data_IF_914523682663
#
_entry.id   IF_914523682663
#
_cell.length_a   1.000
_cell.length_b   1.000
_cell.length_c   1.000
_cell.angle_alpha   90.00
_cell.angle_beta   90.00
_cell.angle_gamma   90.00
#
_symmetry.space_group_name_H-M   'P 1'
#
loop_
_entity.id
_entity.type
_entity.pdbx_description
1 polymer ?
#
# COMPACT_ATOMS: atom_id res chain seq x y z
N UNK A 1 8.14 -13.97 5.60
CA UNK A 1 7.48 -13.71 6.32
C UNK A 1 6.70 -12.12 5.38
N UNK A 2 5.21 -11.83 5.83
CA UNK A 2 4.88 -10.98 4.97
C UNK A 2 4.23 -9.49 5.75
N UNK A 3 3.69 -8.60 5.40
CA UNK A 3 3.41 -7.72 6.74
C UNK A 3 2.35 -8.45 7.59
N UNK A 4 2.21 -7.79 8.68
CA UNK A 4 2.12 -8.42 9.82
C UNK A 4 0.56 -6.98 10.33
N UNK A 5 0.91 -5.89 10.52
CA UNK A 5 -0.11 -4.57 10.65
C UNK A 5 -0.08 -3.52 9.60
N UNK A 6 -0.83 -2.90 9.33
CA UNK A 6 -1.02 -1.56 8.27
C UNK A 6 -1.16 -0.75 9.09
N UNK A 7 -1.04 0.49 9.53
CA UNK A 7 -1.44 1.42 10.83
C UNK A 7 -1.96 2.78 10.14
N UNK A 8 -2.58 3.66 10.87
CA UNK A 8 -3.78 5.07 10.81
C UNK A 8 -2.83 5.19 9.26
N UNK A 9 -3.81 5.86 8.18
CA UNK A 9 -3.79 6.69 7.58
C UNK A 9 -2.86 6.08 6.41
N UNK A 10 -2.51 5.14 6.40
CA UNK A 10 -1.51 4.49 5.29
C UNK A 10 -1.51 4.33 4.14
N UNK A 11 -2.79 4.60 3.90
CA UNK A 11 -3.69 4.49 2.53
C UNK A 11 -4.98 5.17 2.62
N UNK A 12 -4.73 6.23 3.27
CA UNK A 12 -5.88 7.34 3.67
C UNK A 12 -5.84 7.98 1.67
N UNK A 13 -7.74 8.13 1.27
CA UNK A 13 -7.93 8.75 0.61
C UNK A 13 -7.03 8.61 -0.95
N UNK A 14 -6.29 7.16 -0.81
CA UNK A 14 -5.59 6.65 -2.06
C UNK A 14 -7.14 5.65 -2.98
N UNK A 15 -7.72 7.09 -3.69
CA UNK A 15 -9.10 6.66 -4.51
C UNK A 15 -8.46 6.20 -5.91
N UNK A 16 -7.45 6.57 -6.40
CA UNK A 16 -7.21 5.53 -7.42
C UNK A 16 -6.91 4.27 -7.14
N UNK A 17 -6.62 3.54 -6.55
CA UNK A 17 -6.58 2.10 -6.29
C UNK A 17 -7.55 1.47 -6.70
N UNK A 18 -7.59 0.34 -7.09
CA UNK A 18 -8.66 -0.60 -8.08
C UNK A 18 -8.29 -2.14 -7.72
N UNK A 19 -7.38 -2.51 -7.17
CA UNK A 19 -6.38 -3.89 -6.51
C UNK A 19 -5.74 -3.81 -5.78
N UNK A 20 -5.47 -4.38 -4.77
CA UNK A 20 -4.78 -4.40 -3.49
C UNK A 20 -4.27 -6.03 -3.18
N UNK A 21 -3.31 -6.61 -3.55
CA UNK A 21 -2.87 -7.88 -3.26
C UNK A 21 -2.16 -7.69 -2.21
N UNK A 22 -2.65 -8.40 -0.80
CA UNK A 22 -1.70 -9.08 0.02
C UNK A 22 -1.75 -10.62 0.10
N UNK A 23 -0.50 -11.21 0.24
CA UNK A 23 0.60 -12.20 0.23
C UNK A 23 0.22 -13.03 1.72
N UNK A 24 -0.52 -12.12 2.64
CA UNK A 24 0.08 -12.28 3.82
C UNK A 24 -1.27 -13.83 4.63
N UNK A 25 -0.71 -15.34 4.58
CA UNK A 25 -2.02 -16.06 4.87
C UNK A 25 -2.22 -15.80 6.13
N UNK A 26 -1.62 -14.82 7.05
CA UNK A 26 -2.40 -14.52 8.45
C UNK A 26 -2.64 -12.98 8.03
N UNK A 27 -3.95 -13.04 8.36
CA UNK A 27 -4.60 -11.72 8.01
C UNK A 27 -3.57 -10.55 8.71
N UNK A 28 -3.32 -9.38 8.39
CA UNK A 28 -2.66 -8.25 8.70
C UNK A 28 -3.51 -7.66 10.02
N UNK A 29 -3.03 -7.19 10.86
CA UNK A 29 -4.19 -6.22 11.74
C UNK A 29 -4.20 -4.37 10.75
N UNK A 30 -5.27 -3.88 10.98
CA UNK A 30 -5.16 -2.79 9.98
C UNK A 30 -5.83 -1.93 11.48
N UNK A 31 -5.27 -0.69 11.45
CA UNK A 31 -5.86 0.31 12.18
C UNK A 31 -6.83 1.49 11.73
N UNK A 32 -7.06 1.95 12.23
CA UNK A 32 -8.10 3.18 11.86
C UNK A 32 -8.28 3.70 10.47
N UNK A 33 -9.29 4.43 9.61
CA UNK A 33 -8.88 4.90 8.31
C UNK A 33 -7.98 4.54 7.77
N UNK A 34 -7.51 3.23 7.98
CA UNK A 34 -6.37 2.60 6.92
C UNK A 34 -6.58 3.01 5.03
N UNK A 35 -7.69 2.37 4.65
CA UNK A 35 -8.30 2.29 3.51
C UNK A 35 -9.56 3.45 3.63
N UNK A 36 -9.95 4.57 4.46
CA UNK A 36 -10.87 5.48 4.16
C UNK A 36 -10.43 5.85 2.82
N UNK A 37 -11.46 6.25 2.20
CA UNK A 37 -11.39 7.47 0.99
C UNK A 37 -11.50 5.90 -0.76
N UNK A 38 -10.46 4.66 -0.03
CA UNK A 38 -10.50 3.89 -0.93
C UNK A 38 -12.12 3.55 -1.28
N UNK A 39 -12.45 4.03 -2.80
CA UNK A 39 -13.47 3.12 -3.42
C UNK A 39 -14.13 1.83 -2.66
N UNK A 40 -14.64 1.03 -1.72
CA UNK A 40 -14.72 -0.55 -1.35
C UNK A 40 -15.79 -1.14 -2.76
N UNK A 41 -16.63 -0.19 -3.53
CA UNK A 41 -16.63 -0.78 -4.87
C UNK A 41 -16.22 -1.59 -5.96
N UNK A 42 -14.96 -0.18 -6.28
CA UNK A 42 -14.39 -0.73 -7.23
C UNK A 42 -13.11 -1.34 -7.02
N UNK A 43 -12.25 -1.29 -5.60
CA UNK A 43 -10.84 -1.52 -5.15
C UNK A 43 -11.24 -2.84 -5.06
N UNK A 44 -10.77 -4.02 -5.24
CA UNK A 44 -11.14 -5.97 -5.41
C UNK A 44 -8.97 -5.86 -4.19
N UNK A 45 -10.00 -6.43 -3.13
CA UNK A 45 -8.81 -7.12 -2.19
C UNK A 45 -8.63 -8.45 -2.77
N UNK A 46 -6.95 -8.51 -3.03
CA UNK A 46 -6.57 -10.40 -3.62
C UNK A 46 -6.11 -10.43 -2.62
N UNK A 47 -6.48 -12.30 -2.35
CA UNK A 47 -6.03 -12.53 -0.87
C UNK A 47 -5.33 -14.25 -1.62
N UNK A 48 -4.84 -14.64 -0.41
CA UNK A 48 -4.16 -16.17 -1.11
C UNK A 48 -5.55 -17.16 -0.44
N UNK A 49 -4.78 -17.93 -1.45
CA UNK A 49 -6.29 -18.91 -1.86
C UNK A 49 -6.22 -19.93 -0.35
N UNK A 50 -7.69 -19.91 -0.23
CA UNK A 50 -8.02 -20.56 1.44
C UNK A 50 -8.21 -19.28 2.43
N UNK A 51 -7.83 -18.00 2.37
CA UNK A 51 -7.96 -16.78 3.42
C UNK A 51 -9.09 -16.10 2.92
N UNK A 52 -9.57 -16.83 1.77
CA UNK A 52 -10.83 -14.90 1.82
C UNK A 52 -11.79 -15.28 3.09
N UNK A 53 -12.42 -15.94 3.66
CA UNK A 53 -13.08 -16.14 4.59
C UNK A 53 -12.29 -15.39 5.80
N UNK A 54 -11.37 -15.96 6.31
CA UNK A 54 -10.43 -15.22 7.36
C UNK A 54 -10.12 -13.35 7.04
N UNK A 55 -10.07 -13.02 5.60
CA UNK A 55 -10.06 -11.34 5.72
C UNK A 55 -11.52 -11.31 5.66
N UNK A 56 -12.51 -11.84 5.11
CA UNK A 56 -14.05 -11.22 5.39
C UNK A 56 -14.31 -11.43 6.63
N UNK A 57 -14.20 -12.10 7.77
CA UNK A 57 -14.27 -11.81 8.95
C UNK A 57 -13.07 -11.01 10.06
N UNK A 58 -12.18 -10.32 9.12
CA UNK A 58 -11.75 -9.16 10.18
C UNK A 58 -12.24 -7.62 9.44
N UNK A 59 -11.24 -6.44 9.94
CA UNK A 59 -11.10 -5.02 9.83
C UNK A 59 -11.50 -5.22 8.26
N UNK A 60 -10.49 -6.03 7.06
CA UNK A 60 -10.72 -5.48 6.12
C UNK A 60 -12.09 -5.75 5.78
N UNK A 61 -13.12 -6.41 6.35
CA UNK A 61 -14.95 -6.07 5.62
C UNK A 61 -14.87 -4.91 4.95
N UNK A 62 -14.83 -4.07 6.56
CA UNK A 62 -15.14 -2.45 6.28
C UNK A 62 -14.71 -1.46 5.27
N UNK A 63 -13.84 -2.01 4.34
CA UNK A 63 -13.07 -1.34 3.37
C UNK A 63 -13.34 -1.93 2.06
N UNK A 64 -13.52 -3.04 2.14
CA UNK A 64 -13.70 -3.81 0.52
C UNK A 64 -14.86 -4.83 0.57
N UNK A 65 -15.63 -4.46 -0.54
CA UNK A 65 -17.16 -5.35 -0.96
C UNK A 65 -16.16 -6.81 -1.69
N UNK A 66 -15.33 -6.51 -2.20
CA UNK A 66 -14.98 -7.18 -3.57
C UNK A 66 -13.64 -7.98 -2.15
N UNK A 67 -13.60 -9.69 -2.39
CA UNK A 67 -12.67 -9.67 -1.58
C UNK A 67 -12.16 -11.29 -2.10
N UNK A 68 -11.11 -11.35 -2.80
CA UNK A 68 -11.16 -12.45 -4.04
C UNK A 68 -9.96 -13.20 -3.96
N UNK A 69 -9.98 -14.82 -3.92
CA UNK A 69 -8.87 -15.04 -4.00
C UNK A 69 -8.02 -15.34 -5.17
N UNK A 70 -6.36 -15.39 -5.25
CA UNK A 70 -5.60 -15.41 -6.10
C UNK A 70 -4.95 -16.19 -6.33
N UNK A 71 -4.72 -17.57 -7.20
CA UNK A 71 -2.99 -17.97 -7.43
C UNK A 71 -2.11 -16.96 -7.85
N UNK A 72 -0.99 -16.91 -7.43
CA UNK A 72 0.02 -15.76 -8.29
C UNK A 72 0.24 -16.47 -9.21
N UNK A 73 -0.24 -15.61 -10.05
CA UNK A 73 -0.01 -15.43 -11.80
C UNK A 73 0.96 -13.75 -11.77
N UNK A 74 2.01 -13.83 -12.82
CA UNK A 74 2.42 -12.77 -13.01
C UNK A 74 0.91 -11.75 -14.01
N UNK A 75 1.04 -10.54 -12.90
CA UNK A 75 0.33 -9.49 -13.63
C UNK A 75 1.15 -8.65 -13.94
N UNK A 76 0.75 -8.24 -15.58
CA UNK A 76 2.07 -6.83 -16.28
C UNK A 76 2.38 -6.03 -15.09
N UNK A 77 3.46 -5.78 -14.45
CA UNK A 77 3.90 -4.71 -13.74
C UNK A 77 5.01 -3.96 -13.86
N UNK A 78 5.65 -3.23 -13.36
CA UNK A 78 6.81 -2.59 -13.22
C UNK A 78 7.38 -3.46 -11.98
N UNK A 79 8.49 -4.11 -11.84
CA UNK A 79 8.92 -4.38 -10.75
C UNK A 79 10.09 -3.57 -10.75
N UNK A 80 10.20 -2.79 -9.38
CA UNK A 80 11.24 -2.42 -8.46
C UNK A 80 12.05 -3.46 -7.78
N UNK A 81 13.45 -3.42 -7.77
CA UNK A 81 14.11 -3.91 -6.64
C UNK A 81 15.14 -2.83 -5.59
N UNK A 82 14.46 -2.78 -5.02
CA UNK A 82 15.28 -1.54 -3.65
C UNK A 82 16.20 -2.38 -2.63
N UNK A 83 17.56 -2.23 -3.15
CA UNK A 83 18.71 -2.43 -2.35
C UNK A 83 18.85 -1.65 -0.73
N UNK A 84 17.99 -0.83 -0.28
CA UNK A 84 18.10 0.21 0.62
C UNK A 84 16.83 0.54 0.25
N UNK A 85 16.18 0.93 1.69
CA UNK A 85 14.93 1.87 1.91
C UNK A 85 15.17 3.30 1.81
N UNK A 86 14.13 3.80 1.08
CA UNK A 86 14.10 5.25 1.03
C UNK A 86 14.46 6.04 -0.45
N UNK A 87 14.63 4.97 -1.44
CA UNK A 87 15.09 4.86 -2.58
C UNK A 87 14.19 5.04 -3.84
N UNK A 88 13.05 4.87 -3.79
CA UNK A 88 12.01 4.72 -4.70
C UNK A 88 11.89 5.82 -5.68
N UNK A 89 11.83 7.09 -4.99
CA UNK A 89 11.85 7.93 -5.34
C UNK A 89 13.51 8.30 -6.84
N UNK A 90 14.69 7.40 -6.64
CA UNK A 90 15.53 7.77 -7.04
C UNK A 90 15.25 6.49 -8.26
N UNK A 91 14.60 5.26 -8.48
CA UNK A 91 14.66 4.10 -9.36
C UNK A 91 13.24 5.10 -9.83
N UNK A 92 12.42 5.79 -9.84
CA UNK A 92 11.30 6.31 -10.54
C UNK A 92 11.52 7.87 -11.30
N UNK A 93 11.56 8.05 -12.26
CA UNK A 93 11.99 9.51 -12.66
C UNK A 93 10.52 10.65 -12.17
N UNK A 94 10.42 11.61 -11.46
CA UNK A 94 9.20 12.47 -11.59
C UNK A 94 8.26 12.76 -12.50
N UNK A 95 9.00 12.23 -13.55
CA UNK A 95 7.43 12.81 -14.91
C UNK A 95 7.48 11.31 -15.10
N UNK A 96 7.84 10.52 -14.75
CA UNK A 96 7.23 9.02 -14.98
C UNK A 96 6.40 8.67 -13.85
N UNK A 97 6.30 8.92 -12.29
CA UNK A 97 5.65 8.79 -11.65
C UNK A 97 4.26 8.52 -11.39
N UNK A 98 3.64 9.65 -11.95
CA UNK A 98 1.89 9.78 -12.37
C UNK A 98 1.60 8.93 -13.22
N UNK A 99 2.38 8.01 -14.28
CA UNK A 99 1.62 7.14 -15.22
C UNK A 99 1.82 5.72 -15.18
N UNK A 100 2.43 5.63 -13.89
CA UNK A 100 2.59 4.31 -13.44
C UNK A 100 0.90 3.45 -13.18
N UNK A 101 0.72 2.38 -13.33
CA UNK A 101 -0.40 1.87 -12.89
C UNK A 101 -0.33 0.79 -12.18
N UNK A 102 0.56 0.19 -12.24
CA UNK A 102 0.49 -1.28 -11.67
C UNK A 102 2.15 -1.63 -11.65
N UNK A 103 2.34 -1.70 -10.27
CA UNK A 103 3.83 -1.44 -9.30
C UNK A 103 4.02 -2.81 -8.17
N UNK A 104 5.27 -3.57 -8.44
CA UNK A 104 5.44 -4.18 -7.75
C UNK A 104 6.84 -3.97 -7.08
N UNK A 105 6.78 -3.76 -5.66
CA UNK A 105 8.29 -3.37 -5.03
C UNK A 105 8.45 -4.53 -4.11
N UNK A 106 10.27 -5.06 -4.29
CA UNK A 106 10.54 -6.23 -3.72
C UNK A 106 12.40 -5.44 -3.04
N UNK A 107 12.15 -6.02 -1.29
CA UNK A 107 13.46 -5.37 -0.97
C UNK A 107 12.55 -4.67 0.56
N UNK A 108 13.53 -3.37 0.96
CA UNK A 108 12.66 -2.66 2.21
C UNK A 108 12.30 -1.66 1.71
N UNK A 109 11.32 -0.95 2.11
CA UNK A 109 10.56 0.36 2.12
C UNK A 109 10.44 1.15 3.29
N UNK A 110 10.52 2.16 3.12
CA UNK A 110 10.07 3.28 4.73
C UNK A 110 9.21 3.96 4.48
N UNK A 111 9.13 5.12 5.08
CA UNK A 111 8.44 6.40 5.00
C UNK A 111 8.32 7.06 3.86
N UNK A 112 9.79 7.21 3.19
CA UNK A 112 9.96 7.95 1.96
C UNK A 112 9.87 7.44 0.43
N UNK A 113 9.38 6.15 1.09
CA UNK A 113 8.92 5.33 -0.17
C UNK A 113 7.40 5.10 -0.15
N UNK A 114 7.13 4.97 0.81
CA UNK A 114 5.92 5.47 0.97
C UNK A 114 5.12 6.93 0.70
N UNK A 115 5.56 7.69 1.05
CA UNK A 115 5.08 9.18 0.79
C UNK A 115 5.05 9.13 -0.90
N UNK A 116 6.12 8.71 -1.55
CA UNK A 116 6.08 8.54 -3.14
C UNK A 116 5.06 7.15 -3.66
N UNK A 117 4.47 6.74 -2.58
CA UNK A 117 3.76 5.64 -3.75
C UNK A 117 2.38 6.10 -2.99
N UNK A 118 1.83 7.02 -2.47
CA UNK A 118 0.72 7.99 -2.08
C UNK A 118 0.82 8.46 -2.97
N UNK A 119 1.80 9.48 -3.63
CA UNK A 119 1.69 10.44 -4.42
C UNK A 119 1.08 9.55 -6.04
N UNK A 120 1.96 8.75 -5.98
CA UNK A 120 1.75 7.88 -7.14
C UNK A 120 -0.51 6.88 -6.89
N UNK A 121 -0.73 6.93 -5.65
CA UNK A 121 -2.23 6.41 -6.10
C UNK A 121 -3.20 7.66 -5.76
N UNK A 122 -2.62 8.80 -6.30
CA UNK A 122 -3.56 10.10 -6.55
C UNK A 122 -3.66 11.24 -4.94
N UNK A 123 -3.09 10.86 -3.84
CA UNK A 123 -2.73 11.57 -2.53
C UNK A 123 -1.36 12.11 -2.02
N UNK A 124 -0.92 13.27 -2.08
CA UNK A 124 -0.03 13.15 -1.41
C UNK A 124 0.73 13.51 0.12
N UNK A 125 1.12 13.20 1.28
CA UNK A 125 1.37 13.61 2.13
C UNK A 125 0.57 13.68 3.26
N UNK A 126 0.09 14.79 2.83
CA UNK A 126 -1.57 16.16 3.06
C UNK A 126 -2.33 15.79 2.84
N UNK A 127 -2.73 14.80 1.92
CA UNK A 127 -3.93 14.08 1.16
C UNK A 127 -4.35 14.94 0.69
N UNK A 128 -3.61 16.01 -0.24
CA UNK A 128 -4.02 16.87 -1.32
C UNK A 128 -4.17 15.96 -2.87
N UNK A 129 -4.85 16.17 -3.55
CA UNK A 129 -5.16 15.26 -4.93
C UNK A 129 -4.02 15.43 -5.69
N UNK A 130 -3.05 14.45 -6.24
CA UNK A 130 -2.17 14.22 -7.26
C UNK A 130 -3.06 13.60 -8.23
N UNK A 131 -1.70 13.58 -9.56
CA UNK A 131 -2.15 13.35 -10.69
C UNK A 131 -2.00 11.71 -11.19
N UNK A 132 -1.59 10.75 -9.94
CA UNK A 132 -1.21 9.82 -9.63
C UNK A 132 -2.11 8.66 -9.88
N UNK A 133 -1.79 7.66 -11.03
CA UNK A 133 -2.70 6.10 -11.71
C UNK A 133 -2.15 5.08 -11.17
N UNK A 134 -1.69 5.05 -9.49
CA UNK A 134 -1.04 3.84 -9.36
C UNK A 134 -2.54 3.15 -8.55
N UNK A 135 -2.81 2.26 -9.61
CA UNK A 135 -4.68 1.53 -9.10
C UNK A 135 -4.01 -0.29 -8.39
N UNK A 136 -2.96 -0.40 -8.92
CA UNK A 136 -2.48 -2.09 -8.65
C UNK A 136 -0.96 -1.79 -7.72
N UNK A 137 -1.32 -2.12 -6.62
CA UNK A 137 0.52 -2.33 -5.83
C UNK A 137 0.45 -3.50 -5.23
N UNK A 138 1.86 -4.18 -5.56
CA UNK A 138 1.71 -5.35 -5.27
C UNK A 138 3.39 -5.15 -4.02
N UNK A 139 3.12 -5.25 -2.46
CA UNK A 139 3.74 -5.67 -1.70
C UNK A 139 4.67 -7.21 -0.92
N UNK A 140 4.14 -7.86 -1.91
CA UNK A 140 4.51 -9.27 -1.27
C UNK A 140 5.56 -9.95 -0.78
N UNK A 141 6.63 -9.40 -1.54
CA UNK A 141 8.11 -9.06 -1.25
C UNK A 141 9.08 -8.05 -0.73
N UNK A 142 7.83 -7.14 -0.36
CA UNK A 142 8.91 -5.73 0.28
C UNK A 142 8.55 -5.94 1.84
N UNK A 143 9.28 -5.24 2.40
CA UNK A 143 9.87 -5.43 4.09
C UNK A 143 9.56 -3.95 4.53
N UNK A 144 8.69 -3.50 5.38
CA UNK A 144 8.74 -2.60 6.08
C UNK A 144 9.83 -2.18 6.91
N UNK A 145 10.75 -1.05 6.83
CA UNK A 145 11.27 -1.05 8.31
C UNK A 145 11.73 0.55 8.87
N UNK A 146 12.09 0.72 9.87
CA UNK A 146 11.62 2.20 10.19
C UNK A 146 12.74 2.49 9.71
N UNK A 147 12.51 4.16 9.92
CA UNK A 147 12.98 5.63 8.98
C UNK A 147 12.15 6.02 7.99
N UNK A 148 13.19 6.60 7.06
CA UNK A 148 12.37 7.84 6.11
C UNK A 148 11.82 9.01 6.65
N UNK A 149 11.75 9.94 5.97
CA UNK A 149 10.30 11.19 6.59
C UNK A 149 9.19 10.25 6.70
N UNK A 150 8.32 11.42 7.34
CA UNK A 150 6.58 10.96 7.57
C UNK A 150 6.16 11.07 6.02
N UNK A 151 5.05 9.56 6.03
CA UNK A 151 4.48 9.50 5.09
C UNK A 151 2.71 10.30 5.18
N UNK A 152 2.67 10.18 5.80
CA UNK A 152 1.09 11.49 6.03
C UNK A 152 1.69 12.28 7.03
N UNK A 153 0.98 13.47 6.92
CA UNK A 153 1.04 14.68 7.64
C UNK A 153 -0.79 14.97 8.03
N UNK A 154 -0.52 14.50 9.42
CA UNK A 154 -2.33 14.53 10.02
C UNK A 154 -2.58 15.80 10.54
N UNK A 155 -2.11 17.09 10.39
CA UNK A 155 -2.25 17.87 11.04
C UNK A 155 -1.38 18.44 12.40
N UNK A 156 -2.27 17.14 12.89
CA UNK A 156 -1.73 17.19 14.78
C UNK A 156 -0.42 16.24 14.86
N UNK A 157 0.07 14.91 14.02
CA UNK A 157 0.62 13.79 14.04
C UNK A 157 1.35 13.67 12.86
N UNK A 158 2.80 13.56 12.26
CA UNK A 158 3.17 13.11 11.55
C UNK A 158 3.05 11.17 11.57
N UNK A 159 3.10 11.14 10.55
CA UNK A 159 3.17 9.35 10.70
C UNK A 159 4.60 8.48 10.09
N UNK A 160 4.75 7.50 10.87
CA UNK A 160 5.82 7.42 10.35
C UNK A 160 6.05 5.88 10.01
N UNK A 161 7.04 5.11 9.52
CA UNK A 161 7.05 3.57 9.31
C UNK A 161 8.08 3.24 10.78
N UNK A 162 7.59 2.10 10.90
CA UNK A 162 8.39 0.97 12.16
C UNK A 162 8.18 -0.16 11.26
N UNK A 163 9.62 -0.46 12.06
CA UNK A 163 9.79 -2.45 11.58
C UNK A 163 8.32 -2.85 10.99
N UNK A 164 8.05 -3.59 10.13
CA UNK A 164 7.06 -4.69 9.69
C UNK A 164 5.37 -4.10 9.94
N UNK A 165 5.48 -2.26 10.28
CA UNK A 165 4.46 -1.63 10.52
C UNK A 165 4.49 -0.55 9.67
N UNK A 166 3.16 -0.43 9.15
CA UNK A 166 2.57 1.36 8.50
C UNK A 166 2.11 2.27 9.69
N UNK A 167 2.49 3.17 10.07
CA UNK A 167 2.34 3.92 11.16
C UNK A 167 2.16 3.39 12.72
N UNK A 168 2.63 3.83 13.72
CA UNK A 168 3.10 4.42 14.59
C UNK A 168 3.50 5.52 15.41
#
# INVERSE_FOLDING_TARGET
>A
AGITSIGDYAFYGCSGLTSIYVYAEKVPKIDSNVFEGVDAKKCTLYVPMGTRDDYRLSDFRYYFENIVEFEATEIDKITINLEKAGTLPDRIASSKKYHIANLKIIGEINGTDLWMIREMAGRDARGYPTDGKLSVLDLSEAKIVEGGGYYYDGNYNDYYTSNDVIGS
#
